data_IF_283105956450
#
_entry.id   IF_283105956450
#
_cell.length_a   1.000
_cell.length_b   1.000
_cell.length_c   1.000
_cell.angle_alpha   90.00
_cell.angle_beta   90.00
_cell.angle_gamma   90.00
#
_symmetry.space_group_name_H-M   'P 1'
#
loop_
_entity.id
_entity.type
_entity.pdbx_description
1 polymer ?
#
# COMPACT_ATOMS: atom_id res chain seq x y z
N UNK A 1 -43.33 55.52 -24.99
CA UNK A 1 -42.19 55.04 -23.46
C UNK A 1 -42.98 54.04 -22.53
N UNK A 2 -41.98 53.08 -22.69
CA UNK A 2 -42.68 52.01 -21.62
C UNK A 2 -43.82 51.52 -21.30
N UNK A 3 -44.00 50.05 -21.90
CA UNK A 3 -43.03 48.92 -21.02
C UNK A 3 -44.53 48.19 -20.01
N UNK A 4 -45.61 47.06 -20.20
CA UNK A 4 -45.66 46.44 -19.72
C UNK A 4 -45.60 45.08 -19.98
N UNK A 5 -44.54 44.34 -18.95
CA UNK A 5 -44.02 43.32 -19.36
C UNK A 5 -44.52 41.89 -19.12
N UNK A 6 -44.59 41.13 -20.07
CA UNK A 6 -45.40 39.49 -19.54
C UNK A 6 -44.99 38.49 -19.03
N UNK A 7 -44.97 37.77 -18.06
CA UNK A 7 -44.71 37.40 -16.84
C UNK A 7 -44.62 35.62 -17.15
N UNK A 8 -43.60 34.91 -17.46
CA UNK A 8 -43.28 33.69 -17.91
C UNK A 8 -43.06 33.49 -15.98
N UNK A 9 -43.51 31.80 -16.07
CA UNK A 9 -43.16 31.10 -15.06
C UNK A 9 -41.67 30.63 -14.65
N UNK A 10 -41.37 30.81 -13.73
CA UNK A 10 -39.88 30.34 -12.71
C UNK A 10 -39.67 28.64 -13.65
N UNK A 11 -38.17 28.72 -13.76
CA UNK A 11 -37.73 27.34 -13.77
C UNK A 11 -37.31 26.96 -12.95
N UNK A 12 -37.14 25.98 -12.04
CA UNK A 12 -36.67 25.03 -11.23
C UNK A 12 -35.31 25.03 -10.95
N UNK A 13 -34.26 25.58 -10.28
CA UNK A 13 -32.82 25.43 -10.54
C UNK A 13 -32.64 24.06 -9.59
N UNK A 14 -31.71 22.72 -9.97
CA UNK A 14 -31.28 21.93 -9.42
C UNK A 14 -31.27 21.77 -8.21
N UNK A 15 -31.45 21.44 -6.96
CA UNK A 15 -30.90 21.65 -5.56
C UNK A 15 -30.07 20.53 -6.09
N UNK A 16 -28.79 21.03 -5.31
CA UNK A 16 -27.51 20.42 -4.83
C UNK A 16 -27.58 19.48 -3.78
N UNK A 17 -28.03 18.37 -4.18
CA UNK A 17 -27.69 16.96 -3.24
C UNK A 17 -26.63 16.72 -2.08
N UNK A 18 -26.68 17.58 -1.28
CA UNK A 18 -25.65 17.68 0.34
C UNK A 18 -24.57 16.49 -0.04
N UNK A 19 -23.17 16.77 -0.03
CA UNK A 19 -22.39 15.68 0.37
C UNK A 19 -22.79 14.95 2.38
N UNK A 20 -23.51 15.87 2.51
CA UNK A 20 -24.01 15.42 4.07
C UNK A 20 -24.87 14.11 4.27
N UNK A 21 -25.29 13.97 3.49
CA UNK A 21 -26.60 13.34 3.31
C UNK A 21 -25.53 12.10 2.97
N UNK A 22 -24.82 11.65 2.56
CA UNK A 22 -23.60 10.20 2.15
C UNK A 22 -23.18 10.01 3.24
N UNK A 23 -22.34 11.17 4.10
CA UNK A 23 -22.03 11.19 5.29
C UNK A 23 -23.10 10.52 6.59
N UNK A 24 -24.06 10.79 6.67
CA UNK A 24 -24.63 10.55 7.59
C UNK A 24 -25.37 8.51 7.67
N UNK A 25 -25.21 8.89 6.19
CA UNK A 25 -25.47 6.94 5.93
C UNK A 25 -24.12 6.33 6.07
N UNK A 26 -22.84 6.40 6.22
CA UNK A 26 -21.55 5.88 6.54
C UNK A 26 -21.50 5.36 7.83
N UNK A 27 -22.26 6.89 8.89
CA UNK A 27 -22.19 7.34 10.53
C UNK A 27 -23.27 5.97 11.00
N UNK A 28 -24.75 5.86 10.25
CA UNK A 28 -25.16 5.10 10.90
C UNK A 28 -25.13 3.50 10.71
N UNK A 29 -24.59 3.07 10.24
CA UNK A 29 -24.77 1.41 9.60
C UNK A 29 -23.84 0.96 10.58
N UNK A 30 -23.09 1.29 11.45
CA UNK A 30 -22.53 0.42 12.27
C UNK A 30 -22.85 0.11 14.19
N UNK A 31 -23.34 -1.23 14.25
CA UNK A 31 -23.61 -1.45 15.87
C UNK A 31 -22.52 -2.36 16.20
N UNK A 32 -21.81 -2.08 16.86
CA UNK A 32 -20.72 -3.33 17.32
C UNK A 32 -21.59 -4.97 18.10
N UNK A 33 -21.22 -6.03 16.63
CA UNK A 33 -21.95 -7.21 17.30
C UNK A 33 -21.14 -8.21 16.83
N UNK A 34 -20.43 -8.78 17.74
CA UNK A 34 -19.40 -10.05 18.09
C UNK A 34 -19.73 -10.93 16.99
N UNK A 35 -18.11 -11.08 16.17
CA UNK A 35 -17.56 -12.13 15.25
C UNK A 35 -18.59 -13.84 15.38
N UNK A 36 -18.69 -13.97 14.35
CA UNK A 36 -19.08 -15.50 14.05
C UNK A 36 -18.30 -15.56 13.00
N UNK A 37 -17.25 -16.15 12.50
CA UNK A 37 -16.51 -16.34 11.30
C UNK A 37 -17.05 -17.84 10.99
N UNK A 38 -17.71 -18.32 9.90
CA UNK A 38 -18.12 -19.75 9.26
C UNK A 38 -17.40 -19.84 7.89
N UNK A 39 -16.30 -20.77 8.07
CA UNK A 39 -15.52 -21.10 6.47
C UNK A 39 -16.41 -21.45 5.77
N UNK A 40 -16.59 -20.93 4.85
CA UNK A 40 -17.33 -22.10 3.39
C UNK A 40 -16.05 -22.65 2.86
N UNK A 41 -15.81 -24.02 3.15
CA UNK A 41 -15.32 -24.83 1.82
C UNK A 41 -16.60 -25.82 1.22
N UNK A 42 -16.32 -25.25 -0.10
CA UNK A 42 -17.36 -26.15 -1.12
C UNK A 42 -16.09 -27.01 -2.37
N UNK A 43 -16.51 -27.79 -2.17
CA UNK A 43 -16.24 -29.41 -2.84
C UNK A 43 -16.59 -29.10 -4.10
N UNK A 44 -15.83 -29.58 -4.97
CA UNK A 44 -15.71 -29.79 -6.65
C UNK A 44 -15.37 -31.05 -7.36
N UNK A 45 -16.52 -31.89 -6.16
CA UNK A 45 -16.44 -33.27 -7.14
C UNK A 45 -16.59 -33.85 -8.48
N UNK A 46 -16.19 -34.13 -9.03
CA UNK A 46 -15.68 -34.91 -10.63
C UNK A 46 -17.22 -35.07 -11.47
N UNK A 47 -17.30 -35.11 -12.43
CA UNK A 47 -18.20 -36.03 -13.74
C UNK A 47 -17.50 -36.09 -14.90
N UNK A 48 -17.61 -37.35 -15.19
CA UNK A 48 -17.50 -37.57 -16.67
C UNK A 48 -18.05 -37.08 -17.43
N UNK A 49 -17.32 -37.21 -19.02
CA UNK A 49 -17.91 -37.20 -20.30
C UNK A 49 -17.10 -37.89 -21.01
N UNK A 50 -17.58 -39.02 -21.40
CA UNK A 50 -17.15 -39.78 -22.40
C UNK A 50 -17.20 -39.74 -23.54
N UNK A 51 -16.11 -39.66 -24.50
CA UNK A 51 -16.36 -39.75 -26.05
C UNK A 51 -15.14 -40.86 -26.93
N UNK A 52 -15.18 -41.68 -27.99
CA UNK A 52 -14.70 -42.43 -28.47
C UNK A 52 -14.12 -42.17 -29.40
N UNK A 53 -12.95 -42.97 -29.61
CA UNK A 53 -12.15 -43.63 -31.29
C UNK A 53 -13.19 -43.68 -32.07
N UNK A 54 -12.18 -42.91 -33.05
CA UNK A 54 -12.33 -43.18 -34.54
C UNK A 54 -11.54 -42.74 -35.64
N UNK A 55 -10.39 -44.19 -35.77
CA UNK A 55 -8.81 -44.08 -36.72
C UNK A 55 -9.22 -44.27 -38.25
N UNK A 56 -8.40 -43.42 -39.04
CA UNK A 56 -8.18 -44.11 -40.56
C UNK A 56 -7.10 -42.52 -40.83
N UNK A 57 -6.23 -42.76 -41.03
CA UNK A 57 -4.43 -43.69 -41.80
C UNK A 57 -4.42 -42.83 -43.35
N UNK A 58 -3.59 -42.87 -43.56
CA UNK A 58 -2.38 -42.73 -44.83
C UNK A 58 -2.36 -41.16 -45.29
N UNK A 59 -1.47 -40.17 -45.71
CA UNK A 59 0.50 -40.73 -45.56
C UNK A 59 0.63 -40.03 -46.95
N UNK A 60 1.77 -39.50 -46.89
CA UNK A 60 3.16 -39.20 -47.89
C UNK A 60 2.90 -37.55 -47.67
N UNK A 61 4.52 -36.55 -48.26
CA UNK A 61 5.60 -37.34 -48.55
C UNK A 61 6.81 -36.23 -47.75
N UNK A 62 7.88 -36.76 -48.59
CA UNK A 62 9.47 -36.71 -47.53
C UNK A 62 9.72 -34.91 -48.09
N UNK A 63 10.88 -34.54 -47.31
CA UNK A 63 12.04 -33.50 -46.96
C UNK A 63 12.53 -32.76 -48.00
N UNK A 64 13.56 -32.22 -48.05
CA UNK A 64 14.88 -31.27 -46.86
C UNK A 64 14.96 -29.93 -47.24
N UNK A 65 15.73 -29.64 -45.87
CA UNK A 65 17.02 -28.59 -45.83
C UNK A 65 16.74 -27.43 -46.21
N UNK A 66 17.38 -26.31 -45.72
CA UNK A 66 18.34 -25.12 -45.72
C UNK A 66 18.54 -25.03 -44.15
N UNK A 67 19.62 -24.71 -44.11
CA UNK A 67 20.64 -24.09 -42.43
C UNK A 67 21.23 -22.88 -43.35
N UNK A 68 21.25 -22.24 -41.98
CA UNK A 68 22.14 -20.98 -41.25
C UNK A 68 21.80 -20.43 -40.05
N UNK A 69 22.90 -21.14 -39.26
CA UNK A 69 23.78 -20.63 -38.94
C UNK A 69 23.72 -19.33 -37.87
N UNK A 70 24.10 -19.64 -36.56
CA UNK A 70 24.13 -18.92 -35.40
C UNK A 70 24.98 -18.10 -35.68
N UNK A 71 25.64 -16.45 -34.49
CA UNK A 71 26.82 -16.36 -34.36
C UNK A 71 26.22 -16.36 -32.56
N UNK A 72 27.11 -16.80 -31.57
CA UNK A 72 27.50 -16.86 -30.42
C UNK A 72 27.57 -15.27 -29.84
N UNK A 73 27.16 -14.54 -28.79
CA UNK A 73 27.64 -13.44 -28.32
C UNK A 73 27.16 -12.92 -26.89
N UNK A 74 27.43 -13.73 -25.41
CA UNK A 74 27.90 -13.07 -24.54
C UNK A 74 26.61 -13.26 -23.75
N UNK A 75 26.39 -14.12 -22.84
CA UNK A 75 25.83 -13.96 -21.32
C UNK A 75 26.32 -12.55 -20.85
N UNK A 76 24.80 -11.75 -20.28
CA UNK A 76 24.74 -10.92 -18.84
C UNK A 76 23.11 -11.27 -18.28
N UNK A 77 23.02 -12.25 -18.03
CA UNK A 77 21.30 -12.28 -17.72
C UNK A 77 21.65 -11.90 -15.90
N UNK A 78 21.12 -10.46 -15.53
CA UNK A 78 19.90 -9.90 -15.07
C UNK A 78 19.87 -10.89 -13.65
N UNK A 79 20.87 -10.14 -12.84
CA UNK A 79 20.17 -10.22 -10.93
C UNK A 79 20.23 -8.83 -10.68
N UNK A 80 19.33 -7.99 -10.52
CA UNK A 80 19.19 -6.62 -10.11
C UNK A 80 17.74 -6.30 -10.47
N UNK A 81 17.01 -6.96 -9.19
CA UNK A 81 15.50 -6.33 -9.16
C UNK A 81 15.00 -6.84 -7.87
N UNK A 82 15.68 -6.97 -6.82
CA UNK A 82 14.96 -7.14 -5.65
C UNK A 82 15.42 -6.19 -4.47
N UNK A 83 16.68 -6.00 -4.88
CA UNK A 83 17.79 -5.02 -3.48
C UNK A 83 17.47 -3.87 -3.82
N UNK A 84 16.54 -3.35 -4.55
CA UNK A 84 16.84 -1.87 -4.54
C UNK A 84 15.42 -1.03 -3.95
N UNK A 85 14.78 -2.04 -3.84
CA UNK A 85 12.87 -1.75 -3.66
C UNK A 85 13.04 -1.53 -2.29
N UNK A 86 13.77 -2.69 -1.57
CA UNK A 86 14.01 -2.44 0.04
C UNK A 86 14.69 -1.35 0.46
N UNK A 87 15.92 -1.23 -0.20
CA UNK A 87 16.67 0.16 0.92
C UNK A 87 16.10 1.60 0.11
N UNK A 88 14.82 1.70 -0.56
CA UNK A 88 14.58 2.99 -1.38
C UNK A 88 12.99 2.95 -0.05
N UNK A 89 12.38 2.10 0.21
CA UNK A 89 11.26 2.25 1.51
C UNK A 89 12.24 2.89 2.72
N UNK A 90 13.10 2.15 2.84
CA UNK A 90 14.07 2.42 4.58
C UNK A 90 14.54 3.88 4.13
N UNK A 91 14.60 4.82 2.97
CA UNK A 91 15.21 5.85 3.00
C UNK A 91 14.04 7.11 2.99
N UNK A 92 12.68 6.46 2.44
CA UNK A 92 11.26 7.41 2.52
C UNK A 92 11.48 7.54 4.11
N UNK A 93 11.16 6.60 5.13
CA UNK A 93 10.82 6.49 6.24
C UNK A 93 11.73 7.22 7.15
N UNK A 94 13.19 6.57 6.68
CA UNK A 94 13.91 7.15 7.68
C UNK A 94 14.42 9.12 7.58
N UNK A 95 14.39 9.49 6.20
CA UNK A 95 14.33 11.33 5.99
C UNK A 95 12.82 11.53 6.91
N UNK A 96 11.41 10.75 6.87
CA UNK A 96 10.47 11.84 7.35
C UNK A 96 10.98 11.03 9.13
N UNK A 97 11.71 10.65 9.66
CA UNK A 97 11.66 9.99 11.23
C UNK A 97 12.60 11.33 11.20
N UNK A 98 13.89 11.58 10.08
CA UNK A 98 14.93 12.54 10.58
C UNK A 98 13.83 13.93 10.47
N UNK A 99 13.32 14.00 9.38
CA UNK A 99 12.91 14.91 9.02
C UNK A 99 11.74 15.85 10.25
N UNK A 100 11.00 14.96 11.49
CA UNK A 100 10.16 15.01 11.90
C UNK A 100 10.92 15.12 13.32
N UNK A 101 11.89 14.36 13.49
CA UNK A 101 12.32 14.33 15.09
C UNK A 101 13.54 15.64 15.39
N UNK A 102 13.68 16.67 13.62
CA UNK A 102 14.50 17.89 13.66
C UNK A 102 13.68 19.30 13.41
N UNK A 103 12.68 18.69 13.03
CA UNK A 103 11.56 20.07 12.69
C UNK A 103 10.05 19.57 13.18
N UNK A 104 9.44 20.09 13.92
CA UNK A 104 7.81 20.75 14.17
C UNK A 104 6.81 20.74 12.67
N UNK A 105 7.30 21.06 11.71
CA UNK A 105 6.68 21.54 10.61
C UNK A 105 7.52 21.32 9.41
N UNK A 106 7.00 20.51 8.63
CA UNK A 106 7.65 19.91 7.32
C UNK A 106 7.81 21.17 6.70
N UNK A 107 7.27 22.30 6.42
CA UNK A 107 7.48 23.61 5.97
C UNK A 107 8.81 24.24 6.64
N UNK A 108 9.32 23.94 7.67
CA UNK A 108 10.41 24.31 8.24
C UNK A 108 11.84 23.63 8.09
N UNK A 109 10.89 22.56 7.84
CA UNK A 109 12.56 21.56 6.60
C UNK A 109 12.57 21.71 5.55
N UNK A 110 11.49 21.85 4.90
CA UNK A 110 12.03 22.57 3.35
C UNK A 110 12.65 23.57 3.38
N UNK A 111 12.03 24.75 4.23
CA UNK A 111 13.15 25.82 3.77
C UNK A 111 14.29 25.94 4.50
N UNK A 112 15.04 24.81 5.06
CA UNK A 112 16.44 24.58 5.82
C UNK A 112 17.27 23.84 4.73
N UNK A 113 16.57 23.02 4.11
CA UNK A 113 17.13 21.81 2.88
C UNK A 113 17.04 22.72 2.21
N UNK A 114 16.37 23.74 1.50
CA UNK A 114 16.35 24.79 -0.07
C UNK A 114 17.08 25.97 0.32
N UNK A 115 18.53 25.69 -0.05
CA UNK A 115 19.92 26.24 0.42
C UNK A 115 20.16 27.69 -0.19
N UNK A 116 19.40 28.09 -1.71
CA UNK A 116 19.31 29.32 -2.32
C UNK A 116 18.20 29.89 -2.29
N UNK A 117 17.34 29.27 -1.58
CA UNK A 117 15.93 30.42 -1.20
C UNK A 117 15.09 29.98 -2.14
N UNK A 118 15.30 29.86 -3.31
CA UNK A 118 14.22 29.62 -4.46
C UNK A 118 12.92 28.95 -4.72
N UNK A 119 12.46 28.20 -3.08
CA UNK A 119 11.00 27.57 -2.99
C UNK A 119 11.03 26.43 -3.38
N UNK A 120 12.19 25.81 -4.72
CA UNK A 120 12.04 24.31 -4.95
C UNK A 120 13.61 23.68 -4.43
N UNK A 121 13.44 22.08 -4.41
CA UNK A 121 14.51 21.31 -3.93
C UNK A 121 14.98 20.91 -5.32
N UNK A 122 16.00 20.95 -5.96
CA UNK A 122 17.01 20.85 -6.79
C UNK A 122 17.51 19.04 -6.39
N UNK A 123 18.02 18.33 -7.45
CA UNK A 123 18.68 16.81 -7.43
C UNK A 123 19.84 17.27 -6.01
N UNK A 124 20.53 17.96 -6.57
CA UNK A 124 21.82 18.29 -5.51
C UNK A 124 21.35 18.49 -4.09
N UNK A 125 20.70 19.76 -3.99
CA UNK A 125 19.98 20.32 -2.45
C UNK A 125 19.34 19.04 -1.99
N UNK A 126 18.39 18.43 -2.69
CA UNK A 126 17.74 16.73 -1.86
C UNK A 126 18.99 15.75 -1.08
N UNK A 127 20.04 15.55 -2.70
CA UNK A 127 21.07 14.77 -2.65
C UNK A 127 21.58 15.50 -0.96
N UNK A 128 21.94 16.47 -1.01
CA UNK A 128 23.05 16.95 0.26
C UNK A 128 21.98 17.20 1.60
N UNK A 129 21.04 17.36 1.63
CA UNK A 129 19.89 17.35 2.43
C UNK A 129 19.62 16.11 3.22
N UNK A 130 19.40 14.71 2.18
CA UNK A 130 19.38 13.53 2.24
C UNK A 130 20.52 12.54 2.96
N UNK A 131 22.16 13.25 2.71
CA UNK A 131 22.78 12.62 2.89
C UNK A 131 23.31 13.18 4.72
N UNK A 132 23.00 14.60 4.84
CA UNK A 132 23.31 15.46 6.26
C UNK A 132 22.13 14.73 7.37
N UNK A 133 20.90 14.20 6.54
CA UNK A 133 19.51 13.90 7.59
C UNK A 133 19.73 12.30 8.16
N UNK A 134 19.97 11.84 6.87
CA UNK A 134 20.19 9.78 6.93
C UNK A 134 21.21 9.42 6.71
N UNK A 135 22.20 9.74 6.24
CA UNK A 135 23.42 9.32 6.57
C UNK A 135 24.02 9.31 4.80
N UNK A 136 24.81 8.15 4.47
CA UNK A 136 25.49 8.01 3.45
C UNK A 136 24.35 7.47 2.52
N UNK A 137 23.55 8.02 1.74
CA UNK A 137 23.05 7.30 0.70
C UNK A 137 23.46 7.59 -0.95
N UNK A 138 23.15 6.67 -1.83
CA UNK A 138 23.95 6.43 -3.09
C UNK A 138 22.78 7.24 -3.72
N UNK A 139 23.35 7.83 -5.03
CA UNK A 139 23.10 8.78 -5.59
C UNK A 139 21.57 8.11 -6.48
N UNK A 140 21.83 6.87 -6.80
CA UNK A 140 20.48 6.06 -7.47
C UNK A 140 19.50 6.49 -6.35
N UNK A 141 19.58 6.33 -5.41
CA UNK A 141 18.43 6.19 -4.06
C UNK A 141 17.92 7.14 -3.76
N UNK A 142 18.38 8.54 -3.95
CA UNK A 142 18.08 9.83 -3.83
C UNK A 142 17.22 9.94 -5.40
N UNK A 143 17.92 10.06 -6.70
CA UNK A 143 16.90 9.50 -7.76
C UNK A 143 15.78 9.47 -7.65
N UNK A 144 15.98 7.78 -6.90
CA UNK A 144 13.93 6.85 -6.93
C UNK A 144 13.41 8.02 -6.15
N UNK A 145 14.02 8.69 -4.54
CA UNK A 145 13.36 9.20 -4.14
C UNK A 145 12.84 10.74 -4.65
N UNK A 146 13.52 11.39 -5.65
CA UNK A 146 12.81 12.68 -6.21
C UNK A 146 12.01 12.01 -7.02
N UNK A 147 12.20 11.02 -8.06
CA UNK A 147 11.36 10.62 -9.00
C UNK A 147 9.58 10.69 -8.37
N UNK A 148 9.69 10.25 -6.71
CA UNK A 148 7.99 9.76 -6.32
C UNK A 148 7.59 11.73 -5.36
N UNK A 149 8.62 12.50 -4.92
CA UNK A 149 8.02 13.57 -4.98
C UNK A 149 7.85 14.40 -5.74
N UNK A 150 8.26 14.67 -6.65
CA UNK A 150 8.09 15.50 -7.63
C UNK A 150 6.83 14.93 -8.96
N UNK A 151 5.62 14.99 -8.60
CA UNK A 151 4.53 14.37 -9.07
C UNK A 151 4.33 15.39 -10.39
N UNK A 152 4.91 16.33 -10.86
CA UNK A 152 4.76 17.08 -11.54
C UNK A 152 5.91 17.06 -12.78
N UNK A 153 6.80 16.26 -12.82
CA UNK A 153 7.70 15.89 -13.54
C UNK A 153 8.67 17.20 -13.97
N UNK A 154 8.74 17.82 -13.52
CA UNK A 154 9.58 19.41 -14.06
C UNK A 154 10.89 19.20 -13.50
N UNK A 155 11.21 18.19 -12.89
CA UNK A 155 12.68 18.25 -12.18
C UNK A 155 13.62 18.81 -11.17
N UNK A 156 11.92 19.06 -10.48
CA UNK A 156 12.02 19.78 -9.05
C UNK A 156 10.94 19.37 -7.65
N UNK A 157 11.20 19.41 -6.39
CA UNK A 157 10.26 19.28 -5.38
C UNK A 157 9.74 20.68 -4.99
N UNK A 158 8.48 21.13 -5.22
CA UNK A 158 8.13 22.12 -4.71
C UNK A 158 7.70 21.75 -3.21
N UNK A 159 7.44 23.12 -2.47
CA UNK A 159 6.90 23.07 -1.30
C UNK A 159 5.18 22.23 -1.00
N UNK A 160 4.59 22.17 -1.79
CA UNK A 160 3.11 21.68 -2.04
C UNK A 160 3.49 19.80 -2.22
N UNK A 161 4.46 19.63 -3.30
CA UNK A 161 5.10 18.09 -3.43
C UNK A 161 5.92 17.57 -1.82
N UNK A 162 6.19 18.36 -1.68
CA UNK A 162 7.28 18.60 0.04
C UNK A 162 6.16 17.86 1.13
N UNK A 163 5.13 18.68 0.84
CA UNK A 163 4.40 18.81 2.10
C UNK A 163 3.27 17.64 1.92
N UNK A 164 3.06 17.31 0.41
CA UNK A 164 2.18 16.10 0.28
C UNK A 164 2.93 14.84 0.40
N UNK A 165 4.51 14.30 0.39
CA UNK A 165 5.24 13.79 0.33
C UNK A 165 5.26 13.16 2.13
N UNK A 166 5.43 14.14 2.77
CA UNK A 166 5.71 14.11 4.46
C UNK A 166 4.23 13.91 5.18
N UNK A 167 2.80 14.01 4.26
CA UNK A 167 2.00 14.03 4.22
C UNK A 167 1.48 12.65 4.18
N UNK A 168 1.82 12.35 3.02
CA UNK A 168 1.79 11.00 2.65
C UNK A 168 2.10 9.57 3.10
N UNK A 169 3.26 10.08 3.77
CA UNK A 169 3.78 8.97 4.78
C UNK A 169 2.72 8.99 6.63
N UNK A 170 2.82 9.99 7.01
CA UNK A 170 1.66 9.74 7.94
C UNK A 170 0.40 8.95 7.55
N UNK A 171 -0.31 9.83 6.29
CA UNK A 171 -1.07 9.35 5.74
C UNK A 171 -1.79 8.25 5.84
N UNK A 172 -1.26 6.86 4.91
CA UNK A 172 -0.72 5.84 4.59
C UNK A 172 -1.33 4.78 6.03
N UNK A 173 -0.10 5.70 7.46
CA UNK A 173 -0.40 4.18 7.96
C UNK A 173 -1.54 5.13 9.14
N UNK A 174 -2.09 6.16 8.90
CA UNK A 174 -3.13 6.58 9.88
C UNK A 174 -4.09 5.99 9.11
N UNK A 175 -4.67 5.85 7.92
CA UNK A 175 -6.01 5.74 6.92
C UNK A 175 -5.87 4.24 7.46
N UNK A 176 -4.62 2.98 7.30
CA UNK A 176 -4.96 1.56 8.15
C UNK A 176 -5.30 1.94 9.07
N UNK A 177 -4.76 2.63 9.90
CA UNK A 177 -5.24 2.09 11.49
C UNK A 177 -6.76 2.51 11.58
N UNK A 178 -7.26 3.81 11.14
CA UNK A 178 -8.57 4.29 11.29
C UNK A 178 -9.24 3.09 10.64
N UNK A 179 -9.07 2.69 9.36
CA UNK A 179 -9.94 1.28 8.98
C UNK A 179 -10.20 0.22 9.96
N UNK A 180 -8.80 -0.16 10.23
CA UNK A 180 -8.48 -1.07 11.48
C UNK A 180 -9.29 -0.98 12.55
N UNK A 181 -9.64 0.55 12.79
CA UNK A 181 -10.08 0.65 14.40
C UNK A 181 -11.57 0.55 14.22
N UNK A 182 -12.33 0.83 12.54
CA UNK A 182 -13.47 0.65 12.66
C UNK A 182 -14.32 -0.87 12.44
N UNK A 183 -13.69 -1.18 11.27
CA UNK A 183 -13.87 -2.65 10.49
C UNK A 183 -12.65 -3.58 11.14
N UNK A 184 -12.95 -4.78 11.81
CA UNK A 184 -12.24 -6.19 11.51
C UNK A 184 -12.02 -6.56 10.70
N UNK A 185 -12.52 -6.83 9.60
CA UNK A 185 -12.65 -7.48 8.43
C UNK A 185 -12.18 -6.57 7.32
N UNK A 186 -10.92 -6.36 6.68
CA UNK A 186 -11.05 -5.18 5.47
C UNK A 186 -11.67 -5.59 4.47
N UNK A 187 -12.01 -6.94 4.11
CA UNK A 187 -13.44 -7.00 3.26
C UNK A 187 -14.69 -6.42 3.66
N UNK A 188 -14.93 -6.06 5.05
CA UNK A 188 -16.39 -5.52 5.19
C UNK A 188 -15.87 -3.97 5.11
N UNK A 189 -14.56 -3.37 5.18
CA UNK A 189 -14.20 -1.95 5.15
C UNK A 189 -14.73 -1.40 3.58
N UNK A 190 -14.27 -2.32 2.88
CA UNK A 190 -14.34 -2.35 1.20
C UNK A 190 -15.75 -2.53 0.55
N UNK A 191 -16.10 -2.94 1.11
CA UNK A 191 -17.71 -3.09 0.63
C UNK A 191 -18.83 -1.89 1.30
N UNK A 192 -17.85 -1.37 1.65
CA UNK A 192 -18.70 -0.08 2.44
C UNK A 192 -17.88 1.36 2.35
N UNK A 193 -16.91 1.21 1.99
CA UNK A 193 -15.79 2.23 0.95
C UNK A 193 -16.20 2.04 -0.37
N UNK A 194 -16.94 1.65 -0.96
CA UNK A 194 -16.95 1.24 -2.37
C UNK A 194 -18.57 1.60 -2.29
N UNK A 195 -18.74 2.81 -2.38
CA UNK A 195 -20.29 3.59 -2.72
C UNK A 195 -21.03 3.30 -3.56
N UNK A 196 -20.17 3.13 -4.56
CA UNK A 196 -21.31 2.33 -5.74
C UNK A 196 -21.23 1.17 -5.99
N UNK A 197 -20.54 0.57 -5.00
CA UNK A 197 -20.93 -0.90 -5.12
C UNK A 197 -20.83 -1.67 -6.20
N UNK A 198 -19.44 -0.99 -7.31
CA UNK A 198 -18.78 -1.46 -8.23
C UNK A 198 -17.91 -3.00 -8.15
N UNK A 199 -17.21 -2.79 -7.44
CA UNK A 199 -16.50 -3.91 -7.21
C UNK A 199 -15.17 -3.60 -6.73
N UNK A 200 -14.91 -2.32 -7.42
CA UNK A 200 -13.30 -1.37 -7.10
C UNK A 200 -13.49 -0.46 -6.57
N UNK A 201 -12.08 0.30 -5.58
CA UNK A 201 -12.80 1.84 -4.97
C UNK A 201 -11.99 2.56 -6.30
N UNK A 202 -12.53 3.84 -6.89
CA UNK A 202 -12.11 4.88 -7.44
C UNK A 202 -11.84 6.23 -6.59
N UNK A 203 -10.67 6.96 -7.12
CA UNK A 203 -10.11 8.03 -6.28
C UNK A 203 -10.54 8.98 -5.82
N UNK A 204 -12.13 8.94 -5.95
CA UNK A 204 -12.73 9.63 -5.67
C UNK A 204 -13.33 9.22 -4.18
N UNK A 205 -13.73 8.14 -4.07
CA UNK A 205 -14.10 7.02 -3.17
C UNK A 205 -12.69 6.98 -1.95
N UNK A 206 -12.11 6.94 -2.35
CA UNK A 206 -10.50 6.76 -1.39
C UNK A 206 -10.52 7.76 -0.73
N UNK A 207 -10.37 9.54 -1.71
CA UNK A 207 -10.78 10.72 -1.01
C UNK A 207 -11.40 10.59 0.04
N UNK A 208 -12.96 10.42 -0.30
CA UNK A 208 -14.03 10.25 0.57
C UNK A 208 -14.00 9.72 1.85
N UNK A 209 -13.21 8.30 1.34
CA UNK A 209 -13.16 7.64 3.03
C UNK A 209 -11.74 8.54 3.62
N UNK A 210 -10.66 8.60 3.17
CA UNK A 210 -9.82 9.65 3.93
C UNK A 210 -10.18 11.14 4.95
N UNK A 211 -11.24 11.62 3.86
CA UNK A 211 -12.04 12.63 4.83
C UNK A 211 -12.70 11.99 6.10
N UNK A 212 -13.64 11.31 5.53
CA UNK A 212 -14.90 10.58 6.77
C UNK A 212 -13.82 9.90 7.88
N UNK A 213 -12.43 9.50 7.43
CA UNK A 213 -11.66 8.25 8.87
C UNK A 213 -10.61 9.18 9.55
N UNK A 214 -9.84 9.88 8.65
CA UNK A 214 -8.86 10.56 9.14
C UNK A 214 -9.20 11.83 9.66
N UNK A 215 -10.45 12.48 9.00
CA UNK A 215 -10.32 14.36 8.97
C UNK A 215 -9.43 15.31 8.25
N UNK A 216 -8.64 14.35 7.52
CA UNK A 216 -7.89 15.14 6.57
C UNK A 216 -8.42 15.46 5.38
N UNK A 217 -8.55 16.45 5.02
CA UNK A 217 -9.06 17.29 3.14
C UNK A 217 -8.10 16.67 2.39
N UNK A 218 -8.99 15.81 1.38
CA UNK A 218 -8.12 15.35 0.16
C UNK A 218 -6.86 16.13 -0.55
N UNK A 219 -5.94 16.00 -0.62
CA UNK A 219 -4.75 16.55 -1.17
C UNK A 219 -4.03 15.63 -2.22
N UNK A 220 -2.81 16.25 -2.74
CA UNK A 220 -2.09 15.29 -3.03
C UNK A 220 -1.53 14.34 -2.54
N UNK A 221 -1.51 14.19 -0.83
CA UNK A 221 -1.00 13.02 -0.62
C UNK A 221 -1.87 11.81 -0.57
N UNK A 222 -3.38 12.32 -1.01
CA UNK A 222 -3.92 10.82 -1.25
C UNK A 222 -3.83 10.49 -2.55
N UNK A 223 -3.61 11.45 -3.62
CA UNK A 223 -3.12 11.07 -5.17
C UNK A 223 -1.79 10.36 -5.17
N UNK A 224 -0.76 10.34 -4.32
CA UNK A 224 0.45 9.77 -3.57
C UNK A 224 0.28 8.30 -3.44
N UNK A 225 -0.79 8.07 -2.77
CA UNK A 225 -1.35 6.79 -1.75
C UNK A 225 -1.55 6.05 -2.76
N UNK A 226 -2.41 6.79 -3.69
CA UNK A 226 -3.81 5.95 -4.59
C UNK A 226 -2.51 5.16 -5.56
N UNK A 227 -1.50 5.78 -6.00
CA UNK A 227 -0.73 5.41 -7.14
C UNK A 227 0.26 4.48 -6.57
N UNK A 228 -0.02 4.04 -5.45
CA UNK A 228 1.04 3.21 -4.42
C UNK A 228 0.02 1.70 -4.38
N UNK A 229 -1.45 2.08 -4.19
CA UNK A 229 -1.97 0.98 -3.76
C UNK A 229 -3.03 0.54 -5.25
N UNK A 230 -3.14 1.44 -6.68
CA UNK A 230 -3.18 0.93 -7.83
C UNK A 230 -2.03 0.13 -8.95
N UNK A 231 -1.75 -1.02 -8.28
CA UNK A 231 -0.51 -1.69 -8.03
C UNK A 231 -0.65 -1.76 -10.12
N UNK A 232 -1.55 -1.86 -10.73
CA UNK A 232 -1.60 -2.89 -12.10
C UNK A 232 -2.02 -1.17 -12.65
N UNK A 233 -1.65 -0.04 -12.17
CA UNK A 233 -2.24 1.57 -13.08
C UNK A 233 -3.38 1.78 -13.92
N UNK A 234 -4.66 0.58 -13.34
CA UNK A 234 -5.72 0.32 -14.02
C UNK A 234 -6.76 1.56 -13.83
N UNK A 235 -6.22 2.29 -12.60
CA UNK A 235 -7.17 3.16 -12.41
C UNK A 235 -8.75 3.08 -11.46
N UNK A 236 -8.63 1.94 -10.96
CA UNK A 236 -9.29 1.05 -9.63
C UNK A 236 -8.45 0.25 -8.33
N UNK A 237 -8.67 0.40 -7.37
CA UNK A 237 -8.36 -0.31 -6.46
C UNK A 237 -9.39 -1.47 -6.28
N UNK A 238 -8.80 -2.75 -7.20
CA UNK A 238 -9.56 -4.22 -6.75
C UNK A 238 -9.76 -4.68 -5.16
N UNK A 239 -10.13 -5.68 -4.96
CA UNK A 239 -9.93 -5.96 -3.17
C UNK A 239 -8.95 -6.62 -2.77
N UNK A 240 -7.89 -6.91 -4.16
CA UNK A 240 -6.62 -7.54 -4.23
C UNK A 240 -5.91 -7.10 -3.30
N UNK A 241 -5.60 -5.72 -4.42
CA UNK A 241 -4.75 -4.17 -4.19
C UNK A 241 -5.05 -3.61 -2.62
N UNK A 242 -6.54 -3.41 -2.39
CA UNK A 242 -6.90 -2.82 -1.32
C UNK A 242 -6.06 -4.03 -0.17
N UNK A 243 -6.17 -5.44 -0.21
CA UNK A 243 -5.68 -6.55 0.56
C UNK A 243 -4.47 -5.99 1.00
N UNK A 244 -3.95 -6.34 0.08
CA UNK A 244 -2.53 -5.94 0.46
C UNK A 244 -1.75 -4.48 0.56
N UNK A 245 -2.82 -3.71 0.74
CA UNK A 245 -2.23 -2.58 1.07
C UNK A 245 -2.90 -2.13 2.54
N UNK A 246 -3.78 -3.12 3.37
CA UNK A 246 -4.66 -2.89 4.47
C UNK A 246 -3.39 -4.33 4.75
N UNK A 247 -3.24 -4.93 4.89
CA UNK A 247 -2.23 -5.86 5.00
C UNK A 247 -0.64 -5.95 4.73
N UNK A 248 -0.36 -4.74 4.28
CA UNK A 248 1.34 -4.36 3.42
C UNK A 248 2.20 -5.04 4.59
N UNK A 249 2.12 -4.61 6.40
CA UNK A 249 3.08 -4.66 6.94
C UNK A 249 3.07 -6.62 7.87
N UNK A 250 2.22 -6.62 7.52
CA UNK A 250 1.87 -8.69 7.40
C UNK A 250 2.73 -9.21 6.71
N UNK A 251 2.13 -8.72 5.22
CA UNK A 251 2.35 -9.47 4.23
C UNK A 251 3.83 -9.15 4.00
N UNK A 252 4.74 -8.16 4.20
CA UNK A 252 6.03 -7.81 4.17
C UNK A 252 7.33 -8.69 5.09
N UNK A 253 6.57 -8.50 6.50
CA UNK A 253 6.86 -9.60 7.69
C UNK A 253 6.70 -10.57 7.25
N UNK A 254 5.70 -11.26 6.39
CA UNK A 254 5.56 -12.91 6.26
C UNK A 254 6.72 -13.11 5.26
N UNK A 255 6.65 -12.54 4.61
CA UNK A 255 7.64 -12.56 2.67
C UNK A 255 9.00 -12.57 3.59
N UNK A 256 9.30 -11.69 4.39
CA UNK A 256 11.10 -11.66 5.10
C UNK A 256 11.18 -12.42 5.97
N UNK A 257 10.15 -12.76 7.02
CA UNK A 257 10.08 -14.27 7.41
C UNK A 257 10.62 -15.75 6.99
N UNK A 258 9.98 -15.83 5.79
CA UNK A 258 9.94 -16.80 4.33
C UNK A 258 11.55 -16.65 3.75
N UNK A 259 11.65 -15.32 3.30
CA UNK A 259 12.85 -15.46 3.01
C UNK A 259 14.39 -16.01 3.29
N UNK A 260 14.40 -15.52 5.01
CA UNK A 260 15.12 -15.90 5.54
C UNK A 260 15.40 -17.12 6.23
N UNK A 261 14.25 -17.33 6.73
CA UNK A 261 13.94 -19.07 7.52
C UNK A 261 12.65 -19.93 6.78
N UNK A 262 13.26 -21.01 5.69
CA UNK A 262 12.14 -21.59 5.29
C UNK A 262 11.45 -22.75 6.04
N UNK A 263 11.94 -22.94 7.16
CA UNK A 263 11.13 -23.70 8.16
C UNK A 263 10.81 -22.63 8.89
N UNK A 264 9.13 -22.59 9.57
CA UNK A 264 8.36 -21.91 10.24
C UNK A 264 8.79 -22.02 11.62
N UNK A 265 8.90 -23.27 12.18
CA UNK A 265 9.54 -23.50 13.41
C UNK A 265 11.28 -22.82 14.04
N UNK A 266 11.64 -23.22 13.13
CA UNK A 266 12.99 -22.60 13.20
C UNK A 266 12.86 -20.68 13.19
N UNK A 267 12.38 -20.61 12.29
CA UNK A 267 12.06 -18.62 12.52
C UNK A 267 11.31 -18.59 13.93
N UNK A 268 10.70 -18.96 14.31
CA UNK A 268 9.98 -19.23 15.67
C UNK A 268 10.74 -18.65 16.60
N UNK A 269 11.59 -19.87 16.71
CA UNK A 269 12.99 -20.08 17.71
C UNK A 269 14.12 -18.79 17.70
N UNK A 270 14.02 -18.84 16.40
CA UNK A 270 15.17 -17.53 16.27
C UNK A 270 14.87 -16.33 16.40
N UNK A 271 13.26 -15.92 16.55
CA UNK A 271 12.48 -14.39 17.25
C UNK A 271 12.20 -14.80 18.70
N UNK A 272 12.59 -15.74 19.25
CA UNK A 272 11.94 -15.81 20.60
C UNK A 272 13.25 -15.92 21.39
N UNK A 273 13.66 -14.68 21.62
CA UNK A 273 15.01 -14.85 22.03
C UNK A 273 15.60 -14.86 23.80
N UNK A 274 14.40 -14.35 24.45
CA UNK A 274 14.15 -15.04 25.72
C UNK A 274 13.78 -16.77 25.91
N UNK A 275 14.05 -17.47 25.46
CA UNK A 275 13.38 -19.08 24.67
C UNK A 275 12.21 -19.50 25.63
N UNK A 276 11.21 -18.45 26.01
CA UNK A 276 9.63 -18.72 27.05
C UNK A 276 8.58 -19.10 26.28
N UNK A 277 8.69 -19.22 25.12
CA UNK A 277 8.18 -20.00 23.75
C UNK A 277 7.01 -19.34 23.59
N UNK A 278 6.82 -18.34 23.52
CA UNK A 278 5.80 -16.82 23.16
C UNK A 278 6.76 -16.20 22.44
N UNK A 279 6.09 -15.42 21.62
CA UNK A 279 6.85 -13.80 21.12
C UNK A 279 5.70 -12.62 21.74
N UNK A 280 6.51 -12.22 22.46
CA UNK A 280 5.97 -10.51 23.78
C UNK A 280 5.96 -9.44 22.71
N UNK A 281 5.09 -8.65 22.75
CA UNK A 281 5.39 -7.28 21.63
C UNK A 281 6.75 -6.87 21.55
N UNK A 282 7.69 -6.65 22.42
CA UNK A 282 8.91 -6.48 22.24
C UNK A 282 9.56 -7.53 21.15
N UNK A 283 9.64 -8.69 21.43
CA UNK A 283 10.26 -9.59 20.52
C UNK A 283 9.89 -9.70 19.31
N UNK A 284 8.40 -9.03 19.13
CA UNK A 284 7.68 -8.93 17.65
C UNK A 284 8.05 -7.30 16.99
N UNK A 285 8.48 -6.82 18.22
CA UNK A 285 9.05 -5.39 17.65
C UNK A 285 10.07 -5.42 17.28
N UNK A 286 11.33 -6.43 17.52
CA UNK A 286 13.00 -6.32 17.07
C UNK A 286 12.72 -7.35 16.44
N UNK A 287 11.90 -8.38 16.10
CA UNK A 287 11.45 -8.87 14.84
C UNK A 287 11.16 -8.42 13.33
N UNK A 288 10.40 -7.20 14.05
CA UNK A 288 9.83 -6.31 12.54
C UNK A 288 10.84 -5.56 12.31
N UNK A 289 11.65 -4.78 13.22
CA UNK A 289 12.71 -3.87 12.75
C UNK A 289 13.91 -4.62 12.28
N UNK A 290 14.40 -6.02 12.70
CA UNK A 290 15.72 -6.54 11.82
C UNK A 290 15.04 -7.03 10.27
N UNK A 291 13.62 -7.24 9.80
CA UNK A 291 13.69 -8.36 8.93
C UNK A 291 12.85 -7.09 8.17
N UNK A 292 11.81 -5.83 8.66
CA UNK A 292 11.42 -5.86 7.64
C UNK A 292 11.62 -3.72 7.68
N UNK A 293 12.01 -3.57 8.95
CA UNK A 293 13.00 -2.36 9.03
C UNK A 293 12.08 -1.65 10.15
N UNK A 294 12.62 -0.36 10.74
CA UNK A 294 12.21 0.22 11.93
C UNK A 294 10.44 0.71 11.83
N UNK A 295 9.59 0.07 12.12
CA UNK A 295 8.34 0.42 11.64
C UNK A 295 7.41 1.40 13.17
N UNK A 296 6.65 1.59 13.12
CA UNK A 296 5.51 2.54 14.28
C UNK A 296 5.20 2.19 15.18
N UNK A 297 5.36 1.65 16.53
CA UNK A 297 4.85 1.05 17.59
C UNK A 297 3.41 0.49 17.57
N UNK A 298 2.90 1.32 16.81
CA UNK A 298 1.25 1.40 16.89
C UNK A 298 1.23 -0.04 15.52
N UNK A 299 2.23 0.43 14.78
CA UNK A 299 1.93 -0.81 13.52
C UNK A 299 2.40 -2.21 13.90
N UNK A 300 3.32 -2.37 14.64
CA UNK A 300 3.46 -3.83 15.54
C UNK A 300 2.61 -4.31 16.04
N UNK A 301 1.94 -3.27 17.25
CA UNK A 301 0.85 -3.95 18.14
C UNK A 301 -0.57 -3.89 16.67
N UNK A 302 -0.51 -3.55 15.37
CA UNK A 302 -1.60 -4.35 15.14
C UNK A 302 -0.70 -5.77 14.24
N UNK A 303 0.27 -6.14 13.77
CA UNK A 303 0.70 -7.38 13.37
C UNK A 303 0.52 -7.86 14.70
N UNK A 304 1.19 -7.35 15.51
CA UNK A 304 0.57 -8.47 17.02
C UNK A 304 -1.24 -8.98 16.96
N UNK A 305 -1.70 -8.11 17.07
CA UNK A 305 -2.85 -8.15 17.01
C UNK A 305 -3.73 -9.11 15.72
N UNK A 306 -3.02 -9.60 14.71
CA UNK A 306 -3.63 -10.14 13.59
C UNK A 306 -3.30 -11.32 14.10
N UNK A 307 -1.50 -11.54 15.07
CA UNK A 307 -1.05 -12.95 14.93
C UNK A 307 -1.49 -13.69 16.07
N UNK A 308 -1.45 -12.78 17.12
CA UNK A 308 -1.83 -13.00 18.60
C UNK A 308 -3.81 -13.18 17.96
N UNK A 309 -4.23 -14.39 18.26
CA UNK A 309 -5.15 -14.60 17.72
C UNK A 309 -6.45 -15.38 19.04
N UNK A 310 -6.13 -15.38 19.83
CA UNK A 310 -6.19 -15.64 21.31
C UNK A 310 -6.39 -14.36 22.07
N UNK A 311 -5.60 -13.19 21.45
CA UNK A 311 -5.80 -12.43 22.16
C UNK A 311 -5.14 -12.12 23.84
N UNK A 312 -4.29 -13.15 24.43
CA UNK A 312 -3.66 -12.76 25.13
C UNK A 312 -2.39 -11.97 25.52
N UNK A 313 -1.74 -11.25 24.49
CA UNK A 313 -1.02 -10.80 24.25
C UNK A 313 0.98 -11.38 24.12
N UNK A 314 0.67 -12.28 23.54
CA UNK A 314 1.74 -13.37 23.14
C UNK A 314 1.57 -14.13 21.62
N UNK A 315 2.15 -14.50 20.96
CA UNK A 315 2.49 -15.03 20.00
C UNK A 315 2.69 -16.44 19.89
N UNK A 316 1.52 -17.74 20.12
CA UNK A 316 2.56 -18.71 20.49
C UNK A 316 2.78 -19.40 18.94
N UNK A 317 2.98 -20.64 19.64
CA UNK A 317 3.82 -21.54 18.57
C UNK A 317 2.82 -21.91 17.48
N UNK A 318 1.43 -22.15 18.18
CA UNK A 318 0.77 -22.83 17.11
C UNK A 318 -0.23 -21.49 16.44
N UNK A 319 0.09 -20.66 17.34
CA UNK A 319 -1.15 -19.26 16.05
C UNK A 319 0.11 -18.88 15.41
N UNK A 320 1.54 -18.99 15.46
CA UNK A 320 2.58 -18.58 14.43
C UNK A 320 2.63 -19.74 13.12
N UNK A 321 2.61 -20.53 13.14
CA UNK A 321 2.41 -21.61 12.56
C UNK A 321 0.91 -21.62 11.74
N UNK A 322 0.16 -21.28 11.86
CA UNK A 322 -1.57 -20.76 11.03
C UNK A 322 -1.06 -19.56 10.66
N UNK A 323 -0.18 -18.60 10.54
CA UNK A 323 0.27 -17.43 9.34
C UNK A 323 0.90 -17.74 8.76
#
# INVERSE_FOLDING_TARGET
QESSTQRAPAEREPTSLSSDASLELLLAAAQPRHCHLQLLVDDAHTQEATAKSGHVDSSLDAEPQAAAQQPSGADTAGTGDQSIDASFVELEEALRKAVTARWSDPTEAFKALDEDGNGLLEFEELQEAVQSLVGMTSAEAVGALMFRMDTSEDGHIDVDEWLAFMQKLGLEYTFRKAVAARWLDPVDAFKVLDLDSNGSLQLEELQSAVESLVGIEPTQAVAMLWSEVDLNGDGNIDIGEWLAFMQKQELAFRKAVYARWPDAAEAFKALDVDGNGSLELEELQEAVEMLVGPEPKEAVQQLMSCLDVNGDGAIEMDEWLAF
#
